data_IF_451178295856
#
_entry.id   IF_451178295856
#
_cell.length_a   1.000
_cell.length_b   1.000
_cell.length_c   1.000
_cell.angle_alpha   90.00
_cell.angle_beta   90.00
_cell.angle_gamma   90.00
#
_symmetry.space_group_name_H-M   'P 1'
#
loop_
_entity.id
_entity.type
_entity.pdbx_description
1 polymer ?
#
# COMPACT_ATOMS: atom_id res chain seq x y z
N UNK A 1 -3.82 60.72 -20.06
CA UNK A 1 -4.47 59.85 -19.25
C UNK A 1 -3.64 58.26 -19.84
N UNK A 2 -3.14 57.79 -19.10
CA UNK A 2 -2.93 56.85 -18.17
C UNK A 2 -4.05 55.66 -18.12
N UNK A 3 -3.36 54.41 -17.64
CA UNK A 3 -3.57 53.25 -17.39
C UNK A 3 -4.28 52.21 -18.05
N UNK A 4 -3.01 51.52 -18.63
CA UNK A 4 -2.38 50.18 -17.93
C UNK A 4 -3.53 49.10 -17.52
N UNK A 5 -3.60 47.92 -18.40
CA UNK A 5 -3.89 46.68 -18.22
C UNK A 5 -3.08 45.87 -18.79
N UNK A 6 -1.86 45.35 -17.96
CA UNK A 6 -1.03 44.37 -17.36
C UNK A 6 -1.80 43.21 -17.52
N UNK A 7 -1.36 42.10 -18.35
CA UNK A 7 -1.06 40.85 -18.23
C UNK A 7 -2.90 39.87 -17.59
N UNK A 8 -2.80 38.90 -18.40
CA UNK A 8 -2.12 37.73 -17.73
C UNK A 8 -2.15 36.82 -19.26
N UNK A 9 -0.90 35.83 -19.56
CA UNK A 9 -0.90 35.02 -20.52
C UNK A 9 -1.15 34.05 -18.81
N UNK A 10 -2.28 33.13 -19.59
CA UNK A 10 -2.68 31.83 -19.22
C UNK A 10 -1.98 30.80 -19.55
N UNK A 11 -0.62 30.75 -19.31
CA UNK A 11 0.23 29.75 -19.47
C UNK A 11 -0.93 28.15 -18.54
N UNK A 12 -1.59 27.92 -19.34
CA UNK A 12 -2.27 26.45 -19.19
C UNK A 12 -1.40 25.61 -18.74
N UNK A 13 -0.13 25.63 -17.80
CA UNK A 13 0.17 24.48 -16.92
C UNK A 13 -0.75 23.72 -16.82
N UNK A 14 -0.96 22.66 -17.33
CA UNK A 14 -1.41 21.26 -16.49
C UNK A 14 -0.52 21.50 -15.56
N UNK A 15 -0.75 21.63 -14.07
CA UNK A 15 0.07 21.07 -13.07
C UNK A 15 -0.58 19.94 -12.83
N UNK A 16 -0.53 18.62 -13.46
CA UNK A 16 -0.46 17.42 -12.62
C UNK A 16 0.25 18.01 -11.27
N UNK A 17 -0.80 17.98 -10.68
CA UNK A 17 -0.90 17.99 -8.90
C UNK A 17 -0.34 16.63 -8.70
N UNK A 18 0.84 16.12 -9.34
CA UNK A 18 1.38 14.32 -8.68
C UNK A 18 1.12 14.96 -6.71
N UNK A 19 0.53 14.39 -6.43
CA UNK A 19 0.48 14.05 -5.04
C UNK A 19 1.76 13.36 -4.94
N UNK A 20 2.87 12.95 -5.61
CA UNK A 20 3.84 12.30 -4.92
C UNK A 20 4.63 13.40 -3.71
N UNK A 21 4.78 13.43 -3.25
CA UNK A 21 5.67 12.89 -2.10
C UNK A 21 6.78 11.82 -2.79
N UNK A 22 7.93 12.77 -3.32
CA UNK A 22 9.12 12.19 -3.55
C UNK A 22 9.65 11.48 -3.01
N UNK A 23 9.96 10.25 -3.24
CA UNK A 23 10.28 9.05 -2.82
C UNK A 23 11.85 9.50 -2.62
N UNK A 24 12.16 9.59 -1.00
CA UNK A 24 13.78 9.98 -0.58
C UNK A 24 14.64 8.92 -1.22
N UNK A 25 14.33 7.91 -1.41
CA UNK A 25 15.35 6.63 -1.38
C UNK A 25 15.21 6.40 -3.14
N UNK A 26 17.01 6.87 -3.26
CA UNK A 26 17.50 6.49 -4.72
C UNK A 26 17.28 5.55 -5.73
N UNK A 27 16.45 4.61 -5.73
CA UNK A 27 15.49 3.15 -6.12
C UNK A 27 14.39 3.22 -6.45
N UNK A 28 13.94 3.47 -7.88
CA UNK A 28 13.17 3.58 -8.16
C UNK A 28 11.89 2.26 -8.47
N UNK A 29 13.03 1.13 -8.41
CA UNK A 29 11.60 0.04 -8.32
C UNK A 29 11.28 -0.09 -6.96
N UNK A 30 11.94 0.28 -5.69
CA UNK A 30 11.62 0.25 -4.24
C UNK A 30 10.70 1.28 -4.71
N UNK A 31 10.40 2.26 -5.13
CA UNK A 31 10.03 3.58 -4.68
C UNK A 31 7.66 3.64 -5.45
N UNK A 32 8.46 2.70 -7.03
CA UNK A 32 7.39 2.58 -7.50
C UNK A 32 6.56 1.17 -6.44
N UNK A 33 7.03 0.45 -5.61
CA UNK A 33 6.32 -0.93 -5.05
C UNK A 33 5.91 -0.45 -4.17
N UNK A 34 6.24 0.69 -3.30
CA UNK A 34 5.58 1.77 -2.29
C UNK A 34 4.51 2.82 -2.92
N UNK A 35 4.65 2.98 -4.38
CA UNK A 35 3.71 3.93 -5.05
C UNK A 35 2.52 3.26 -4.93
N UNK A 36 2.35 2.11 -5.60
CA UNK A 36 1.12 0.63 -5.69
C UNK A 36 0.50 0.08 -4.49
N UNK A 37 1.50 0.35 -3.43
CA UNK A 37 0.78 0.00 -2.28
C UNK A 37 0.09 0.95 -1.34
N UNK A 38 0.63 2.06 -1.64
CA UNK A 38 -0.42 3.37 -1.61
C UNK A 38 -1.43 3.45 -2.34
N UNK A 39 -1.31 3.52 -3.53
CA UNK A 39 -2.57 3.58 -4.63
C UNK A 39 -3.85 2.88 -4.35
N UNK A 40 -3.05 1.25 -4.26
CA UNK A 40 -4.52 0.34 -3.41
C UNK A 40 -4.95 0.50 -2.34
N UNK A 41 -4.10 1.12 -1.01
CA UNK A 41 -5.14 1.56 0.28
C UNK A 41 -5.98 2.91 -0.08
N UNK A 42 -5.61 3.71 -1.38
CA UNK A 42 -6.41 4.94 -1.35
C UNK A 42 -7.72 3.81 -2.35
N UNK A 43 -7.39 3.15 -3.60
CA UNK A 43 -8.43 3.00 -3.94
C UNK A 43 -9.63 1.95 -3.34
N UNK A 44 -8.77 0.95 -2.26
CA UNK A 44 -9.71 0.41 -1.04
C UNK A 44 -10.65 1.18 0.09
N UNK A 45 -9.81 2.60 -0.17
CA UNK A 45 -11.15 3.62 0.96
C UNK A 45 -11.66 3.81 0.16
N UNK A 46 -11.52 4.47 -1.38
CA UNK A 46 -12.72 4.96 -1.69
C UNK A 46 -13.57 3.67 -2.13
N UNK A 47 -13.75 2.49 -2.39
CA UNK A 47 -14.42 1.54 -2.22
C UNK A 47 -15.18 1.11 -1.00
N UNK A 48 -14.69 1.61 0.24
CA UNK A 48 -14.92 1.66 1.49
C UNK A 48 -16.23 3.01 1.85
N UNK A 49 -16.24 3.96 0.78
CA UNK A 49 -17.07 5.16 0.98
C UNK A 49 -18.28 4.34 0.71
N UNK A 50 -19.19 4.95 1.98
CA UNK A 50 -20.81 4.62 2.01
C UNK A 50 -21.18 3.46 2.77
N UNK A 51 -19.84 2.65 2.83
CA UNK A 51 -19.82 1.55 4.07
C UNK A 51 -19.86 1.98 5.12
N UNK A 52 -20.69 1.33 6.50
CA UNK A 52 -20.69 1.54 7.89
C UNK A 52 -19.16 1.94 8.35
N UNK A 53 -18.97 2.96 9.06
CA UNK A 53 -17.38 3.14 9.51
C UNK A 53 -17.27 1.94 10.47
N UNK A 54 -16.71 0.99 10.10
CA UNK A 54 -16.04 -0.37 11.01
C UNK A 54 -14.25 -0.15 11.28
N UNK A 55 -13.91 -1.16 12.05
CA UNK A 55 -12.70 -1.28 12.14
C UNK A 55 -11.26 -0.98 11.35
N UNK A 56 -11.97 -1.59 9.91
CA UNK A 56 -11.21 -1.91 8.70
C UNK A 56 -10.81 -0.43 7.90
N UNK A 57 -11.71 0.81 8.08
CA UNK A 57 -11.50 1.90 7.48
C UNK A 57 -10.75 2.24 8.36
N UNK A 58 -10.85 2.40 9.70
CA UNK A 58 -9.39 3.31 10.08
C UNK A 58 -8.29 2.39 10.25
N UNK A 59 -8.31 0.73 10.43
CA UNK A 59 -7.00 0.01 10.13
C UNK A 59 -6.10 0.45 8.78
N UNK A 60 -7.60 0.47 7.46
CA UNK A 60 -6.77 1.04 6.61
C UNK A 60 -6.07 2.37 6.21
N UNK A 61 -6.44 3.25 6.79
CA UNK A 61 -5.96 4.66 7.15
C UNK A 61 -5.19 4.79 7.82
N UNK A 62 -4.57 4.02 8.54
CA UNK A 62 -3.16 3.80 9.45
C UNK A 62 -2.26 3.02 8.71
N UNK A 63 -3.06 2.28 7.88
CA UNK A 63 -1.78 1.21 7.05
C UNK A 63 -1.29 2.00 5.92
N UNK A 64 -2.10 3.11 5.43
CA UNK A 64 -1.75 4.16 4.22
C UNK A 64 -0.58 5.15 4.87
N UNK A 65 -1.14 5.35 6.26
CA UNK A 65 0.00 6.28 6.73
C UNK A 65 1.43 5.80 6.50
N UNK A 66 1.21 4.60 7.13
CA UNK A 66 2.66 4.08 7.46
C UNK A 66 3.40 3.91 6.04
N UNK A 67 2.61 3.31 5.20
CA UNK A 67 3.15 3.22 3.38
C UNK A 67 3.59 4.64 3.31
N UNK A 68 3.02 5.85 3.19
CA UNK A 68 3.59 6.99 3.34
C UNK A 68 4.45 7.73 4.04
N UNK A 69 4.54 7.07 4.82
CA UNK A 69 6.11 7.12 5.97
C UNK A 69 7.36 6.44 5.41
N UNK A 70 7.00 5.07 4.56
CA UNK A 70 7.87 4.68 4.25
C UNK A 70 8.89 5.57 2.77
N UNK A 71 8.07 6.33 2.29
CA UNK A 71 8.07 6.97 1.31
C UNK A 71 9.34 8.50 1.75
N UNK A 72 9.20 8.70 3.08
CA UNK A 72 9.99 9.73 3.62
C UNK A 72 10.80 9.19 4.36
N UNK A 73 11.13 8.36 4.70
CA UNK A 73 12.45 7.55 5.67
C UNK A 73 13.72 7.64 5.08
N UNK A 74 14.87 7.95 5.84
CA UNK A 74 15.88 7.64 5.52
C UNK A 74 16.44 5.99 5.32
N UNK A 75 17.69 5.36 4.93
CA UNK A 75 17.98 3.99 4.67
C UNK A 75 17.95 3.47 5.86
N UNK A 76 18.98 4.29 7.02
CA UNK A 76 18.74 3.52 8.76
C UNK A 76 17.17 3.07 9.20
N UNK A 77 16.49 3.82 8.01
CA UNK A 77 14.98 3.20 9.20
C UNK A 77 14.12 2.52 8.21
N UNK A 78 15.02 2.75 6.91
CA UNK A 78 13.44 1.27 5.82
C UNK A 78 13.37 0.25 6.28
N UNK A 79 13.87 -0.59 6.35
CA UNK A 79 13.15 -1.77 7.16
C UNK A 79 12.68 -1.87 8.34
N UNK A 80 12.68 -1.29 9.36
CA UNK A 80 12.04 -0.68 10.39
C UNK A 80 10.39 0.17 10.16
N UNK A 81 10.76 0.62 8.93
CA UNK A 81 9.56 1.59 8.64
C UNK A 81 8.53 0.69 7.89
N UNK A 82 8.88 -0.24 6.75
CA UNK A 82 8.53 -1.16 6.09
C UNK A 82 8.03 -2.07 6.91
N UNK A 83 8.46 -2.79 7.95
CA UNK A 83 8.00 -3.54 8.89
C UNK A 83 6.54 -2.99 9.66
N UNK A 84 6.65 -1.71 9.73
CA UNK A 84 5.74 -1.16 10.58
C UNK A 84 4.77 -1.07 9.97
N UNK A 85 4.79 -0.59 8.59
CA UNK A 85 3.96 -0.48 7.25
C UNK A 85 3.29 -2.29 7.10
N UNK A 86 3.92 -3.24 6.65
CA UNK A 86 3.55 -4.66 6.48
C UNK A 86 2.57 -5.12 7.84
N UNK A 87 3.05 -4.56 8.92
CA UNK A 87 2.12 -5.03 10.05
C UNK A 87 0.77 -4.16 9.94
N UNK A 88 1.07 -3.20 9.48
CA UNK A 88 -0.25 -2.19 9.55
C UNK A 88 -1.26 -2.67 8.54
N UNK A 89 -1.16 -3.13 7.11
CA UNK A 89 -1.48 -4.09 6.55
C UNK A 89 -2.40 -5.27 6.47
N UNK A 90 -1.39 -5.81 7.20
CA UNK A 90 -1.85 -7.06 8.17
C UNK A 90 -2.87 -6.93 9.19
N UNK A 91 -3.11 -5.61 9.62
CA UNK A 91 -3.86 -5.16 10.62
C UNK A 91 -5.35 -5.25 10.01
N UNK A 92 -5.25 -4.14 8.75
CA UNK A 92 -5.87 -3.65 7.98
C UNK A 92 -6.87 -5.07 7.08
N UNK A 93 -6.24 -5.74 6.81
CA UNK A 93 -6.70 -6.84 5.87
C UNK A 93 -7.87 -7.29 6.98
N UNK A 94 -7.56 -7.89 8.08
CA UNK A 94 -8.27 -8.86 9.39
C UNK A 94 -9.29 -8.00 9.64
N UNK A 95 -9.03 -6.97 9.72
CA UNK A 95 -10.16 -5.82 10.15
C UNK A 95 -11.38 -5.55 9.41
N UNK A 96 -10.82 -5.47 8.02
CA UNK A 96 -11.59 -5.24 6.48
C UNK A 96 -12.35 -7.05 6.41
N UNK A 97 -11.67 -7.60 6.24
CA UNK A 97 -12.94 -9.24 6.57
C UNK A 97 -13.68 -8.99 7.48
N UNK A 98 -13.09 -8.83 8.72
CA UNK A 98 -14.21 -9.00 9.82
C UNK A 98 -16.02 -7.85 9.75
N UNK A 99 -15.30 -6.64 9.17
CA UNK A 99 -16.00 -5.80 8.29
C UNK A 99 -16.98 -6.14 7.81
N UNK A 100 -16.69 -6.65 6.50
CA UNK A 100 -17.15 -7.36 5.27
C UNK A 100 -18.30 -8.26 5.72
N UNK A 101 -17.93 -9.27 6.83
CA UNK A 101 -18.63 -10.50 7.21
C UNK A 101 -19.73 -10.60 8.19
N UNK A 102 -19.55 -8.53 8.90
CA UNK A 102 -20.13 -8.13 9.69
C UNK A 102 -21.72 -7.78 9.01
N UNK A 103 -21.85 -7.03 8.09
CA UNK A 103 -22.32 -6.34 7.33
C UNK A 103 -23.18 -6.56 6.17
N UNK A 104 -23.01 -8.04 5.86
CA UNK A 104 -23.88 -8.61 5.19
C UNK A 104 -24.30 -10.17 5.32
N UNK A 105 -23.56 -10.53 6.53
CA UNK A 105 -23.31 -12.19 6.63
C UNK A 105 -23.22 -13.25 5.54
N UNK A 106 -23.10 -12.23 4.23
CA UNK A 106 -22.47 -12.52 2.75
C UNK A 106 -21.60 -11.81 2.37
N UNK A 107 -20.43 -12.34 1.46
CA UNK A 107 -18.99 -11.67 1.28
C UNK A 107 -19.68 -11.28 -0.15
N UNK A 108 -19.81 -9.73 -0.67
CA UNK A 108 -20.00 -9.02 -1.26
C UNK A 108 -19.36 -9.11 -2.64
N UNK A 109 -19.54 -8.49 -3.69
CA UNK A 109 -18.19 -8.15 -4.78
C UNK A 109 -17.41 -6.57 -4.34
N UNK A 110 -18.02 -6.09 -3.65
CA UNK A 110 -17.64 -4.67 -3.15
C UNK A 110 -16.17 -5.14 -2.19
N UNK A 111 -16.53 -6.06 -0.99
CA UNK A 111 -15.92 -6.89 0.39
C UNK A 111 -14.57 -7.47 -0.79
N UNK A 112 -15.09 -8.37 -1.85
CA UNK A 112 -14.09 -9.32 -2.87
C UNK A 112 -12.97 -7.87 -2.76
N UNK A 113 -13.27 -6.85 -3.72
CA UNK A 113 -12.46 -5.95 -4.59
C UNK A 113 -11.65 -5.80 -3.34
N UNK A 114 -12.05 -4.64 -2.27
CA UNK A 114 -11.15 -3.83 -1.42
C UNK A 114 -10.32 -5.47 -0.49
N UNK A 115 -10.75 -6.63 -0.46
CA UNK A 115 -9.79 -7.62 0.29
C UNK A 115 -8.65 -7.70 -1.03
N UNK A 116 -8.69 -7.95 -2.47
CA UNK A 116 -8.12 -8.20 -2.98
C UNK A 116 -6.94 -6.73 -3.16
N UNK A 117 -7.18 -5.95 -2.98
CA UNK A 117 -6.51 -4.34 -2.76
C UNK A 117 -5.71 -4.18 -1.78
N UNK A 118 -6.16 -4.69 -0.35
CA UNK A 118 -5.07 -4.84 0.61
C UNK A 118 -4.22 -6.04 0.33
N UNK A 119 -4.67 -6.93 0.07
CA UNK A 119 -3.60 -8.15 -0.02
C UNK A 119 -2.81 -7.68 -1.13
N UNK A 120 -3.26 -6.88 -2.43
CA UNK A 120 -1.98 -6.46 -3.54
C UNK A 120 -1.09 -5.33 -2.96
N UNK A 121 -1.38 -4.54 -1.82
CA UNK A 121 -0.50 -3.71 -0.95
C UNK A 121 0.22 -4.35 -0.07
N UNK A 122 0.04 -5.42 0.42
CA UNK A 122 0.93 -6.63 1.35
C UNK A 122 1.89 -7.34 0.30
N UNK A 123 1.39 -7.38 -0.78
CA UNK A 123 2.57 -7.75 -1.89
C UNK A 123 3.72 -6.94 -2.08
N UNK A 124 3.05 -5.41 -2.68
CA UNK A 124 3.65 -4.79 -3.07
C UNK A 124 4.93 -4.15 -1.49
N UNK A 125 4.28 -4.14 -0.29
CA UNK A 125 5.40 -3.88 0.36
C UNK A 125 6.33 -5.15 1.42
N UNK A 126 6.19 -6.19 0.43
CA UNK A 126 7.02 -7.35 0.15
C UNK A 126 7.74 -7.22 -0.53
N UNK A 127 7.69 -6.98 -1.47
CA UNK A 127 8.63 -7.09 -3.04
C UNK A 127 9.54 -5.47 -2.62
N UNK A 128 8.93 -4.75 -1.68
CA UNK A 128 9.82 -3.33 -1.31
C UNK A 128 11.11 -3.78 -0.26
N UNK A 129 10.16 -5.17 0.29
CA UNK A 129 11.55 -5.22 1.36
C UNK A 129 12.12 -6.13 0.83
N UNK A 130 12.15 -6.80 0.18
CA UNK A 130 13.21 -7.67 -0.51
C UNK A 130 14.23 -6.72 -1.33
N UNK A 131 13.83 -5.83 -2.15
CA UNK A 131 14.61 -4.97 -3.27
C UNK A 131 15.52 -4.17 -2.17
N UNK A 132 15.08 -3.95 -1.14
CA UNK A 132 16.24 -3.00 -0.41
C UNK A 132 16.73 -3.73 0.99
N UNK A 133 16.26 -4.92 1.27
CA UNK A 133 16.90 -6.03 2.46
C UNK A 133 18.60 -6.19 2.07
N UNK A 134 19.71 -5.65 2.72
CA UNK A 134 20.90 -5.97 2.75
C UNK A 134 21.51 -7.28 3.14
N UNK A 135 20.80 -8.13 3.71
CA UNK A 135 21.49 -9.70 3.73
C UNK A 135 20.61 -10.38 2.68
N UNK A 136 21.76 -10.91 1.51
CA UNK A 136 21.43 -11.67 0.25
C UNK A 136 20.63 -13.07 0.80
N UNK A 137 21.33 -13.55 1.94
CA UNK A 137 20.46 -15.10 2.21
C UNK A 137 19.40 -14.87 2.48
N UNK A 138 18.25 -13.57 3.29
CA UNK A 138 17.55 -12.94 3.53
C UNK A 138 16.39 -12.98 2.30
N UNK A 139 16.80 -12.36 1.77
CA UNK A 139 16.11 -12.18 0.19
C UNK A 139 15.86 -13.14 -0.52
N UNK A 140 16.97 -14.13 -0.38
CA UNK A 140 16.95 -15.47 -1.45
C UNK A 140 15.20 -16.24 -0.43
N UNK A 141 15.59 -16.25 0.74
CA UNK A 141 14.31 -17.41 1.32
C UNK A 141 13.35 -16.31 0.92
N UNK A 142 12.98 -14.80 1.10
CA UNK A 142 11.87 -14.44 0.93
C UNK A 142 11.35 -14.91 -0.83
N UNK A 143 12.20 -14.22 -2.02
CA UNK A 143 11.90 -15.06 -3.12
C UNK A 143 11.43 -16.54 -3.39
N UNK A 144 12.12 -17.29 -2.46
CA UNK A 144 11.24 -18.88 -2.62
C UNK A 144 9.38 -18.51 -2.07
N UNK A 145 9.75 -17.83 -0.67
CA UNK A 145 8.35 -18.11 -0.10
C UNK A 145 7.20 -16.79 -1.83
N UNK A 146 7.79 -16.22 -2.60
CA UNK A 146 7.03 -15.60 -3.63
C UNK A 146 7.04 -16.33 -4.25
N UNK A 147 7.59 -16.97 -5.25
CA UNK A 147 7.37 -18.33 -5.64
C UNK A 147 6.33 -18.90 -5.80
N UNK A 148 5.56 -19.01 -4.65
CA UNK A 148 4.43 -19.82 -4.44
C UNK A 148 3.08 -18.78 -4.22
N UNK A 149 3.31 -17.36 -4.59
CA UNK A 149 2.56 -16.58 -4.95
C UNK A 149 1.86 -16.22 -6.38
N UNK A 150 0.57 -17.15 -6.60
CA UNK A 150 0.33 -16.50 -8.19
C UNK A 150 -0.97 -15.97 -7.70
N UNK A 151 -0.72 -14.34 -8.50
CA UNK A 151 -2.20 -13.02 -8.76
C UNK A 151 -3.41 -14.05 -9.01
N UNK A 152 -3.42 -14.87 -10.13
CA UNK A 152 -4.43 -14.98 -10.44
C UNK A 152 -5.18 -16.36 -10.10
N UNK A 153 -4.61 -16.97 -9.03
CA UNK A 153 -4.99 -18.13 -7.53
C UNK A 153 -6.08 -17.66 -7.47
N UNK A 154 -6.95 -18.36 -7.28
CA UNK A 154 -8.29 -18.12 -5.96
C UNK A 154 -7.47 -18.41 -4.74
N UNK A 155 -7.80 -17.05 -3.65
CA UNK A 155 -7.25 -17.21 -2.25
C UNK A 155 -6.32 -16.54 -2.35
N UNK A 156 -5.60 -15.76 -3.55
CA UNK A 156 -4.40 -14.58 -3.66
C UNK A 156 -4.44 -14.19 -2.26
N UNK A 157 -5.48 -13.45 -1.77
CA UNK A 157 -5.60 -11.96 -0.79
C UNK A 157 -4.81 -13.05 0.34
N UNK A 158 -6.00 -14.56 0.95
CA UNK A 158 -5.20 -15.05 1.97
C UNK A 158 -3.80 -15.76 2.04
N UNK A 159 -3.32 -16.31 0.52
CA UNK A 159 -1.72 -16.38 0.70
C UNK A 159 -1.09 -15.03 0.66
N UNK A 160 -1.57 -14.18 0.27
CA UNK A 160 -0.65 -12.73 0.72
C UNK A 160 -0.52 -12.69 2.08
N UNK A 161 -1.46 -12.05 2.76
CA UNK A 161 -1.35 -12.25 3.99
C UNK A 161 -0.79 -13.40 5.23
N UNK A 162 -0.64 -14.42 4.61
CA UNK A 162 0.12 -15.41 5.54
C UNK A 162 1.39 -15.35 5.17
N UNK A 163 1.72 -15.32 3.84
CA UNK A 163 3.50 -14.60 3.60
C UNK A 163 3.83 -13.10 4.35
N UNK A 164 2.82 -12.49 4.45
CA UNK A 164 3.44 -11.31 4.70
C UNK A 164 3.87 -11.09 6.74
N UNK A 165 2.97 -12.69 6.91
CA UNK A 165 3.39 -12.84 8.23
C UNK A 165 4.71 -13.14 8.82
N UNK A 166 4.70 -14.51 7.56
CA UNK A 166 6.30 -15.70 7.64
C UNK A 166 7.51 -13.83 7.23
N UNK A 167 7.06 -13.45 6.28
CA UNK A 167 7.82 -12.20 6.14
C UNK A 167 8.39 -11.61 7.54
N UNK A 168 7.43 -11.13 8.10
CA UNK A 168 7.87 -10.31 9.35
C UNK A 168 8.72 -11.01 10.60
N UNK A 169 8.87 -12.66 10.30
CA UNK A 169 9.29 -13.34 10.83
C UNK A 169 10.80 -13.24 10.58
N UNK A 170 11.26 -13.08 9.75
CA UNK A 170 12.22 -13.47 8.79
C UNK A 170 13.35 -11.84 8.81
N UNK A 171 12.70 -10.49 8.24
CA UNK A 171 13.01 -9.53 8.40
C UNK A 171 13.36 -8.96 9.93
#
# INVERSE_FOLDING_TARGET
MVFSRIIILATVLITLEATGDECKFENTEFCELIGYSHDANQDSLELMVGVPIGNGTKALKLADKRVVAVLNTTEEQLIDALKAALRAELSAFVQVKADCFILDHSYNETCEKVFFEVAYAITGLILATINVHPSEGKKNEVDKLLSELDLLTAGFENKAYFLGKEILTII
#
